data_IF_073176635308
#
_entry.id   IF_073176635308
#
_cell.length_a   1.000
_cell.length_b   1.000
_cell.length_c   1.000
_cell.angle_alpha   90.00
_cell.angle_beta   90.00
_cell.angle_gamma   90.00
#
_symmetry.space_group_name_H-M   'P 1'
#
loop_
_entity.id
_entity.type
_entity.pdbx_description
1 polymer ?
#
# COMPACT_ATOMS: atom_id res chain seq x y z
N UNK A 1 24.02 22.41 -24.98
CA UNK A 1 23.87 20.98 -25.14
C UNK A 1 25.35 20.30 -24.50
N UNK A 2 25.48 20.90 -23.22
CA UNK A 2 26.65 20.65 -22.30
C UNK A 2 26.32 20.89 -20.93
N UNK A 3 25.01 21.43 -20.27
CA UNK A 3 24.93 21.72 -18.89
C UNK A 3 23.89 20.93 -18.34
N UNK A 4 23.11 19.96 -19.00
CA UNK A 4 22.28 18.74 -18.69
C UNK A 4 23.06 17.51 -18.23
N UNK A 5 24.44 16.82 -18.10
CA UNK A 5 24.32 15.59 -17.64
C UNK A 5 25.93 16.42 -16.90
N UNK A 6 25.24 16.07 -15.32
CA UNK A 6 25.95 16.29 -13.88
C UNK A 6 26.98 14.78 -14.59
N UNK A 7 27.90 15.34 -13.83
CA UNK A 7 29.52 14.49 -13.62
C UNK A 7 28.67 12.87 -13.66
N UNK A 8 28.39 12.61 -12.97
CA UNK A 8 28.08 11.71 -12.19
C UNK A 8 27.16 10.55 -13.60
N UNK A 9 26.44 11.66 -14.42
CA UNK A 9 25.12 10.50 -15.26
C UNK A 9 26.59 10.68 -16.16
N UNK A 10 27.56 11.82 -16.34
CA UNK A 10 28.51 10.94 -17.75
C UNK A 10 29.26 9.66 -17.20
N UNK A 11 30.04 9.69 -16.19
CA UNK A 11 30.39 8.57 -15.82
C UNK A 11 29.91 7.24 -15.71
N UNK A 12 28.55 7.10 -15.15
CA UNK A 12 27.31 6.18 -15.79
C UNK A 12 27.54 5.26 -17.12
N UNK A 13 26.95 6.72 -17.83
CA UNK A 13 26.81 6.52 -19.31
C UNK A 13 28.10 5.64 -20.07
N UNK A 14 29.32 6.53 -19.35
CA UNK A 14 30.62 5.50 -19.78
C UNK A 14 30.88 4.22 -19.18
N UNK A 15 29.90 3.89 -18.37
CA UNK A 15 30.32 2.49 -17.80
C UNK A 15 29.31 1.62 -18.48
N UNK A 16 28.26 2.04 -19.02
CA UNK A 16 27.31 1.59 -19.66
C UNK A 16 27.75 1.05 -20.64
N UNK A 17 28.46 2.23 -22.01
CA UNK A 17 28.53 2.23 -23.09
C UNK A 17 30.03 0.79 -23.39
N UNK A 18 30.74 0.81 -21.63
CA UNK A 18 31.91 -0.43 -21.85
C UNK A 18 31.31 -1.44 -21.16
N UNK A 19 30.39 -1.87 -20.35
CA UNK A 19 29.30 -2.75 -20.24
C UNK A 19 28.99 -3.15 -21.99
N UNK A 20 28.38 -2.62 -22.73
CA UNK A 20 27.82 -2.84 -24.01
C UNK A 20 28.99 -3.57 -24.74
N UNK A 21 29.92 -2.44 -25.01
CA UNK A 21 31.60 -3.57 -25.50
C UNK A 21 31.97 -4.55 -24.97
N UNK A 22 31.52 -5.07 -24.06
CA UNK A 22 32.36 -6.42 -23.38
C UNK A 22 31.23 -7.63 -23.27
N UNK A 23 29.41 -7.19 -23.87
CA UNK A 23 28.30 -7.99 -23.47
C UNK A 23 27.56 -8.20 -24.65
N UNK A 24 27.94 -7.11 -25.86
CA UNK A 24 27.13 -6.76 -26.87
C UNK A 24 26.10 -5.91 -26.39
N UNK A 25 24.54 -6.56 -26.41
CA UNK A 25 23.23 -5.54 -26.09
C UNK A 25 23.65 -5.49 -24.37
N UNK A 26 23.35 -4.08 -24.18
CA UNK A 26 23.17 -3.70 -22.78
C UNK A 26 21.79 -2.65 -22.61
N UNK A 27 20.93 -3.00 -21.24
CA UNK A 27 20.37 -1.83 -21.36
C UNK A 27 19.78 -1.55 -19.70
N UNK A 28 19.74 -0.54 -19.53
CA UNK A 28 19.75 -0.22 -18.44
C UNK A 28 18.21 1.17 -17.84
N UNK A 29 17.60 0.74 -16.75
CA UNK A 29 16.21 2.16 -16.58
C UNK A 29 17.42 3.11 -15.88
N UNK A 30 17.57 4.60 -16.45
CA UNK A 30 17.84 5.66 -15.33
C UNK A 30 16.32 6.36 -14.73
N UNK A 31 16.67 6.68 -13.23
CA UNK A 31 15.64 7.32 -12.65
C UNK A 31 16.13 8.71 -12.14
N UNK A 32 15.12 9.43 -12.66
CA UNK A 32 15.30 11.22 -12.20
C UNK A 32 14.55 11.75 -11.73
N UNK A 33 14.68 12.62 -10.70
CA UNK A 33 13.74 13.33 -10.28
C UNK A 33 14.13 14.86 -10.51
N UNK A 34 13.30 15.45 -11.16
CA UNK A 34 13.33 16.87 -12.02
C UNK A 34 12.31 17.68 -11.37
N UNK A 35 12.79 19.12 -11.28
CA UNK A 35 11.56 19.69 -10.95
C UNK A 35 10.09 19.19 -10.63
N UNK A 36 10.23 18.57 -9.53
CA UNK A 36 9.15 17.70 -8.78
C UNK A 36 8.41 16.64 -9.79
N UNK A 37 8.98 16.50 -11.18
CA UNK A 37 8.56 15.26 -11.64
C UNK A 37 9.35 13.91 -11.38
N UNK A 38 9.08 12.90 -11.47
CA UNK A 38 9.53 11.39 -11.33
C UNK A 38 9.50 10.96 -12.71
N UNK A 39 10.96 11.02 -13.32
CA UNK A 39 11.09 10.73 -14.91
C UNK A 39 11.77 9.12 -14.75
N UNK A 40 11.53 8.75 -16.00
CA UNK A 40 12.41 7.03 -16.12
C UNK A 40 12.27 6.78 -17.22
N UNK A 41 13.29 6.79 -17.69
CA UNK A 41 14.11 6.71 -19.34
C UNK A 41 15.25 4.97 -19.44
N UNK A 42 14.54 4.26 -20.55
CA UNK A 42 15.10 3.29 -20.77
C UNK A 42 16.07 3.80 -21.85
N UNK A 43 17.23 3.22 -21.51
CA UNK A 43 18.71 3.43 -22.17
C UNK A 43 19.06 1.45 -23.28
N UNK A 44 18.72 1.64 -23.94
CA UNK A 44 19.75 0.52 -25.00
C UNK A 44 21.18 1.05 -25.30
N UNK A 45 22.06 0.19 -25.46
CA UNK A 45 23.33 0.61 -25.71
C UNK A 45 23.83 -0.94 -26.40
N UNK A 46 24.10 -0.38 -27.45
CA UNK A 46 24.65 -1.57 -29.11
C UNK A 46 26.19 -1.09 -29.19
N UNK A 47 26.89 -1.50 -29.04
CA UNK A 47 28.28 -1.43 -29.73
C UNK A 47 28.44 -1.37 -31.43
N UNK A 48 28.99 -0.56 -32.25
CA UNK A 48 29.44 -0.86 -33.43
C UNK A 48 30.60 -0.82 -33.77
N UNK A 49 30.43 -1.81 -34.60
CA UNK A 49 32.15 -2.36 -34.92
C UNK A 49 32.85 -1.64 -36.85
N UNK A 50 33.94 -1.94 -36.35
CA UNK A 50 34.57 -1.74 -37.97
C UNK A 50 34.91 -2.91 -38.93
N UNK A 51 34.94 -3.27 -40.17
CA UNK A 51 35.05 -4.02 -40.33
C UNK A 51 35.89 -4.89 -40.51
N UNK A 52 36.77 -4.84 -39.34
CA UNK A 52 38.08 -5.73 -38.60
C UNK A 52 37.73 -6.36 -36.65
N UNK A 53 36.01 -6.08 -36.72
CA UNK A 53 35.06 -6.06 -35.82
C UNK A 53 35.93 -5.56 -34.37
N UNK A 54 36.48 -4.10 -34.63
CA UNK A 54 36.84 -3.03 -33.04
C UNK A 54 35.86 -2.24 -33.44
N UNK A 55 35.51 -2.26 -32.22
CA UNK A 55 34.22 -1.73 -31.48
C UNK A 55 34.59 -0.13 -31.49
N UNK A 56 34.13 1.19 -32.15
CA UNK A 56 34.55 2.35 -32.77
C UNK A 56 33.42 3.33 -32.05
N UNK A 57 32.09 2.69 -31.77
CA UNK A 57 31.43 3.67 -31.59
C UNK A 57 30.08 2.95 -30.36
N UNK A 58 29.26 3.59 -29.49
CA UNK A 58 28.01 2.71 -29.10
C UNK A 58 26.88 3.60 -29.62
N UNK A 59 25.98 3.36 -30.16
CA UNK A 59 24.46 3.45 -30.16
C UNK A 59 23.71 3.30 -28.94
N UNK A 60 23.26 4.73 -28.87
CA UNK A 60 22.49 4.49 -27.61
C UNK A 60 21.31 5.19 -27.89
N UNK A 61 20.27 4.23 -27.53
CA UNK A 61 18.62 4.99 -27.91
C UNK A 61 18.08 4.82 -26.23
N UNK A 62 17.47 6.10 -26.50
CA UNK A 62 16.79 6.50 -24.77
C UNK A 62 15.55 6.59 -25.10
N UNK A 63 14.57 5.91 -24.68
CA UNK A 63 13.24 5.64 -24.40
C UNK A 63 12.26 6.52 -23.01
N UNK A 64 11.70 7.13 -23.40
CA UNK A 64 11.05 8.02 -22.34
C UNK A 64 10.07 7.07 -21.88
N UNK A 65 9.90 6.16 -20.77
CA UNK A 65 8.81 5.26 -19.81
C UNK A 65 8.19 5.76 -18.85
N UNK A 66 8.15 6.78 -18.45
CA UNK A 66 7.86 7.83 -17.62
C UNK A 66 6.44 7.56 -17.73
N UNK A 67 5.41 7.21 -18.59
CA UNK A 67 4.00 7.65 -18.69
C UNK A 67 3.80 5.85 -18.44
N UNK A 68 4.46 5.02 -18.94
CA UNK A 68 4.32 3.30 -19.00
C UNK A 68 4.50 3.66 -17.40
N UNK A 69 5.48 3.61 -16.78
CA UNK A 69 6.03 3.41 -15.31
C UNK A 69 4.62 4.11 -14.34
N UNK A 70 4.24 5.12 -14.73
CA UNK A 70 2.75 5.85 -13.91
C UNK A 70 2.10 5.09 -14.20
N UNK A 71 1.51 4.95 -15.38
CA UNK A 71 0.04 3.91 -15.63
C UNK A 71 0.18 2.80 -15.16
N UNK A 72 1.30 2.05 -15.41
CA UNK A 72 1.52 0.70 -14.55
C UNK A 72 1.54 0.71 -12.99
N UNK A 73 1.85 1.69 -12.51
CA UNK A 73 1.79 2.25 -11.13
C UNK A 73 0.17 2.45 -10.67
N UNK A 74 -0.41 3.29 -11.06
CA UNK A 74 -1.44 3.45 -11.11
C UNK A 74 -2.76 2.31 -11.28
N UNK A 75 -2.17 1.71 -12.71
CA UNK A 75 -2.68 0.37 -12.63
C UNK A 75 -2.94 -0.94 -11.88
N UNK A 76 -1.57 -0.90 -10.72
CA UNK A 76 -1.62 -1.29 -9.85
C UNK A 76 -2.13 -1.31 -8.48
N UNK A 77 -1.95 0.43 -7.96
CA UNK A 77 -3.12 0.86 -7.52
C UNK A 77 -4.63 0.47 -7.41
N UNK A 78 -5.15 0.66 -8.18
CA UNK A 78 -6.28 0.68 -8.46
C UNK A 78 -6.86 -0.86 -8.44
N UNK A 79 -6.08 -2.15 -8.39
CA UNK A 79 -6.02 -3.40 -8.28
C UNK A 79 -5.93 -3.63 -7.41
N UNK A 80 -5.58 -3.03 -6.07
CA UNK A 80 -5.23 -2.88 -4.96
C UNK A 80 -5.92 -2.04 -3.67
N UNK A 81 -6.52 -0.43 -4.65
CA UNK A 81 -7.76 -0.24 -3.49
C UNK A 81 -9.04 -0.34 -3.71
N UNK A 82 -9.81 0.31 -2.58
CA UNK A 82 -10.70 -0.12 -2.94
C UNK A 82 -11.28 1.21 -3.59
N UNK A 83 -12.25 1.28 -4.67
CA UNK A 83 -12.94 2.33 -5.68
C UNK A 83 -13.71 3.35 -4.49
N UNK A 84 -14.50 3.22 -3.47
CA UNK A 84 -15.32 3.82 -3.13
C UNK A 84 -14.59 4.82 -1.85
N UNK A 85 -13.57 3.67 -1.38
CA UNK A 85 -12.78 4.17 0.72
C UNK A 85 -11.85 4.74 0.30
N UNK A 86 -11.39 4.69 -1.11
CA UNK A 86 -9.80 5.07 -1.37
C UNK A 86 -8.63 3.75 -0.19
N UNK A 87 -9.08 3.39 0.58
CA UNK A 87 -8.42 2.47 1.32
C UNK A 87 -7.83 1.21 0.52
N UNK A 88 -7.39 0.28 1.16
CA UNK A 88 -6.86 -0.92 0.59
C UNK A 88 -8.01 -1.96 0.29
N UNK A 89 -8.43 -2.80 -0.50
CA UNK A 89 -9.22 -3.54 -0.68
C UNK A 89 -8.66 -4.88 0.09
N UNK A 90 -9.79 -6.27 -0.17
CA UNK A 90 -9.26 -7.38 0.47
C UNK A 90 -7.96 -8.41 0.07
N UNK A 91 -7.73 -7.41 -0.91
CA UNK A 91 -6.77 -8.65 -2.06
C UNK A 91 -5.22 -7.77 -1.31
N UNK A 92 -5.00 -6.81 -1.15
CA UNK A 92 -3.78 -6.08 -0.70
C UNK A 92 -3.63 -6.89 1.11
N UNK A 93 -4.98 -6.97 1.39
CA UNK A 93 -4.43 -7.39 3.00
C UNK A 93 -3.85 -8.96 3.13
N UNK A 94 -4.40 -9.72 1.77
CA UNK A 94 -4.00 -11.19 1.73
C UNK A 94 -2.26 -10.87 1.36
N UNK A 95 -1.96 -10.00 0.07
CA UNK A 95 -0.53 -9.74 -0.31
C UNK A 95 0.30 -9.07 1.21
N UNK A 96 -0.39 -8.32 2.01
CA UNK A 96 0.56 -7.91 3.25
C UNK A 96 0.85 -8.80 4.62
N UNK A 97 -0.40 -9.61 4.40
CA UNK A 97 -0.36 -10.48 5.44
C UNK A 97 0.62 -11.92 5.10
N UNK A 98 1.04 -11.85 3.90
CA UNK A 98 2.22 -13.03 3.45
C UNK A 98 3.38 -12.42 3.16
N UNK A 99 3.64 -10.43 3.37
CA UNK A 99 4.78 -10.12 3.74
C UNK A 99 5.17 -9.96 4.86
N UNK A 100 4.62 -9.63 5.95
CA UNK A 100 4.20 -10.15 7.37
C UNK A 100 4.98 -11.07 7.91
N UNK A 101 4.24 -12.18 7.35
CA UNK A 101 4.52 -13.55 7.97
C UNK A 101 6.11 -14.06 7.54
N UNK A 102 7.06 -13.29 6.78
CA UNK A 102 8.28 -13.60 6.57
C UNK A 102 9.11 -12.66 7.85
N UNK A 103 8.56 -11.88 8.45
CA UNK A 103 9.28 -11.12 9.28
C UNK A 103 9.54 -11.85 10.78
N UNK A 104 10.19 -12.70 11.22
CA UNK A 104 10.26 -13.46 12.32
C UNK A 104 10.32 -12.74 13.62
N UNK A 105 9.47 -12.51 14.63
CA UNK A 105 9.87 -12.26 15.88
C UNK A 105 8.89 -10.45 15.86
N UNK A 106 8.45 -9.84 14.95
CA UNK A 106 7.57 -9.11 14.41
C UNK A 106 6.19 -9.06 15.12
N UNK A 107 5.81 -8.26 15.82
CA UNK A 107 4.24 -8.24 16.26
C UNK A 107 3.25 -7.80 15.89
N UNK A 108 1.93 -7.56 15.63
CA UNK A 108 0.97 -6.91 14.79
C UNK A 108 -0.50 -6.53 15.42
N UNK A 109 -1.23 -5.47 15.05
CA UNK A 109 -2.33 -6.03 16.18
C UNK A 109 -3.17 -6.10 14.67
N UNK A 110 -4.08 -6.96 14.91
CA UNK A 110 -5.31 -6.68 13.82
C UNK A 110 -6.60 -6.59 14.70
N UNK A 111 -7.27 -5.75 13.44
CA UNK A 111 -8.30 -4.77 14.29
C UNK A 111 -9.49 -4.95 13.03
N UNK A 112 -10.60 -5.37 13.29
CA UNK A 112 -11.92 -5.73 12.61
C UNK A 112 -13.11 -4.42 13.04
N UNK A 113 -13.44 -3.79 12.16
CA UNK A 113 -13.88 -2.50 12.32
C UNK A 113 -15.46 -2.50 11.50
N UNK A 114 -16.84 -2.47 12.06
CA UNK A 114 -18.09 -2.37 11.47
C UNK A 114 -19.09 -1.56 11.93
N UNK A 115 -19.40 -0.88 10.72
CA UNK A 115 -20.59 0.53 11.04
C UNK A 115 -22.12 -0.30 12.04
N UNK A 116 -22.57 -0.13 12.92
CA UNK A 116 -23.35 0.05 13.99
C UNK A 116 -24.89 0.71 13.01
N UNK A 117 -25.67 -0.74 12.85
CA UNK A 117 -26.81 -0.14 11.67
C UNK A 117 -26.21 0.29 10.37
N UNK A 118 -25.56 -0.10 9.64
CA UNK A 118 -25.37 0.42 8.22
C UNK A 118 -26.11 -0.05 7.11
N UNK A 119 -26.79 -1.42 8.16
CA UNK A 119 -28.44 -1.50 6.80
C UNK A 119 -29.24 -0.73 7.10
N UNK A 120 -29.85 0.02 8.28
CA UNK A 120 -31.02 0.41 8.56
C UNK A 120 -30.58 1.87 7.67
N UNK A 121 -29.35 2.93 7.86
CA UNK A 121 -29.10 3.84 7.02
C UNK A 121 -29.20 3.83 5.58
N UNK A 122 -28.99 2.65 4.97
CA UNK A 122 -29.04 1.98 3.48
C UNK A 122 -30.25 2.04 3.43
N UNK A 123 -31.21 1.73 4.09
CA UNK A 123 -32.45 1.32 3.91
C UNK A 123 -33.41 2.89 4.13
N UNK A 124 -33.10 3.45 5.12
CA UNK A 124 -33.59 4.85 5.23
C UNK A 124 -33.34 5.68 4.50
N UNK A 125 -31.94 5.77 3.86
CA UNK A 125 -31.76 7.55 3.53
C UNK A 125 -30.89 6.68 2.07
N UNK A 126 -30.74 5.71 2.02
CA UNK A 126 -30.34 5.21 0.44
C UNK A 126 -29.01 5.17 -0.09
N UNK A 127 -28.11 4.32 -0.60
CA UNK A 127 -27.01 3.61 -0.69
C UNK A 127 -26.23 4.98 -1.06
N UNK A 128 -26.42 5.88 -1.62
CA UNK A 128 -25.58 7.61 -1.95
C UNK A 128 -25.20 7.63 -0.63
N UNK A 129 -26.27 7.79 0.70
CA UNK A 129 -25.72 8.13 2.00
C UNK A 129 -24.89 7.02 2.62
N UNK A 130 -25.37 5.76 2.47
CA UNK A 130 -24.03 4.38 3.09
C UNK A 130 -22.93 4.77 2.39
N UNK A 131 -22.60 5.30 1.14
CA UNK A 131 -21.61 5.29 0.32
C UNK A 131 -20.64 6.64 0.91
N UNK A 132 -20.92 7.82 1.17
CA UNK A 132 -20.61 9.08 1.91
C UNK A 132 -20.34 8.07 3.44
N UNK A 133 -21.15 7.32 4.11
CA UNK A 133 -20.18 7.41 5.59
C UNK A 133 -19.34 5.82 5.91
N UNK A 134 -19.00 5.58 4.26
CA UNK A 134 -17.98 4.46 3.92
C UNK A 134 -16.73 5.20 4.01
N UNK A 135 -16.61 6.46 3.29
CA UNK A 135 -15.91 7.24 3.26
C UNK A 135 -15.20 8.05 3.81
N UNK A 136 -16.36 8.74 4.79
CA UNK A 136 -16.14 9.46 6.01
C UNK A 136 -15.35 8.71 7.03
N UNK A 137 -15.82 7.69 7.92
CA UNK A 137 -14.97 6.93 8.15
C UNK A 137 -13.79 6.20 7.62
N UNK A 138 -13.39 5.94 6.16
CA UNK A 138 -12.03 5.34 5.59
C UNK A 138 -11.57 7.05 5.72
N UNK A 139 -11.55 7.99 5.74
CA UNK A 139 -10.70 9.37 6.03
C UNK A 139 -10.59 9.42 7.63
N UNK A 140 -11.46 9.17 8.37
CA UNK A 140 -11.13 8.83 9.57
C UNK A 140 -9.93 8.33 10.12
N UNK A 141 -9.44 7.24 9.44
CA UNK A 141 -8.57 6.34 9.92
C UNK A 141 -7.14 6.80 9.69
N UNK A 142 -7.10 7.97 8.70
CA UNK A 142 -5.50 8.52 8.84
C UNK A 142 -5.54 9.29 9.66
N UNK A 143 -6.57 9.97 10.42
CA UNK A 143 -5.91 10.53 11.67
C UNK A 143 -5.90 9.43 12.71
N UNK A 144 -6.62 8.50 12.83
CA UNK A 144 -6.78 7.48 14.48
C UNK A 144 -5.05 6.90 14.28
N UNK A 145 -4.77 5.69 12.64
CA UNK A 145 -4.22 4.70 13.04
C UNK A 145 -2.44 5.03 12.28
N UNK A 146 -1.30 4.92 13.06
CA UNK A 146 -0.10 5.18 12.78
C UNK A 146 -0.19 5.00 11.09
N UNK A 147 0.36 5.83 10.40
CA UNK A 147 1.07 5.88 8.65
C UNK A 147 1.56 4.75 8.28
N UNK A 148 1.81 3.67 9.15
CA UNK A 148 2.65 2.27 8.23
C UNK A 148 0.99 1.39 8.92
N UNK A 149 0.11 1.68 9.26
CA UNK A 149 -1.16 1.07 9.10
C UNK A 149 -1.50 0.51 7.77
N UNK A 150 -1.70 -0.38 7.76
CA UNK A 150 -2.85 -1.06 6.70
C UNK A 150 -4.07 -1.12 6.59
N UNK A 151 -5.22 -0.08 6.25
CA UNK A 151 -6.28 -0.20 6.01
C UNK A 151 -6.92 -0.41 5.16
N UNK A 152 -8.06 -1.52 5.15
CA UNK A 152 -8.62 -2.62 4.49
C UNK A 152 -10.10 -2.58 4.37
N UNK A 153 -10.63 -2.08 3.47
CA UNK A 153 -12.23 -2.69 3.65
C UNK A 153 -12.31 -3.71 2.65
N UNK A 154 -12.78 -5.23 3.93
CA UNK A 154 -13.40 -6.25 3.04
C UNK A 154 -14.57 -6.55 2.53
N UNK A 155 -15.22 -5.48 2.60
CA UNK A 155 -16.34 -5.81 1.62
C UNK A 155 -17.76 -5.15 2.60
N UNK A 156 -19.33 -4.38 1.90
CA UNK A 156 -19.83 -3.89 3.25
C UNK A 156 -19.69 -3.19 3.98
N UNK A 157 -19.65 -3.26 5.18
CA UNK A 157 -19.27 -2.30 6.08
C UNK A 157 -18.01 -2.78 6.97
N UNK A 158 -17.41 -3.51 6.64
CA UNK A 158 -16.52 -4.51 7.49
C UNK A 158 -15.27 -4.01 6.74
N UNK A 159 -14.05 -3.11 7.84
CA UNK A 159 -13.16 -2.91 7.72
C UNK A 159 -12.05 -3.89 8.48
N UNK A 160 -10.35 -4.00 7.84
CA UNK A 160 -9.52 -4.17 8.91
C UNK A 160 -8.36 -3.72 8.29
N UNK A 161 -8.28 -3.12 9.76
CA UNK A 161 -6.43 -3.03 9.89
C UNK A 161 -5.30 -3.70 10.73
N UNK A 162 -4.42 -3.67 10.49
CA UNK A 162 -3.35 -4.19 10.46
C UNK A 162 -2.12 -3.49 10.88
N UNK A 163 -1.01 -3.04 11.94
CA UNK A 163 -0.19 -2.59 11.85
C UNK A 163 1.12 -2.90 13.06
N UNK A 164 2.45 -2.73 13.08
CA UNK A 164 3.17 -3.25 13.82
C UNK A 164 3.16 -2.73 14.94
N UNK A 165 3.15 -3.82 16.17
CA UNK A 165 3.07 -3.29 17.55
C UNK A 165 5.04 -3.31 17.73
N UNK A 166 4.85 -1.82 18.04
CA UNK A 166 6.20 -1.16 18.69
C UNK A 166 6.36 -1.70 19.91
N UNK A 167 7.40 -2.28 20.51
CA UNK A 167 6.94 -2.58 22.16
C UNK A 167 7.04 -1.89 23.15
N UNK A 168 7.00 0.00 23.11
CA UNK A 168 6.95 1.00 23.57
C UNK A 168 5.52 1.62 24.04
N UNK A 169 4.56 1.62 22.46
CA UNK A 169 3.07 2.20 22.39
C UNK A 169 2.10 1.81 22.68
N UNK A 170 1.55 0.36 22.31
CA UNK A 170 0.12 -0.02 22.15
C UNK A 170 -0.18 -1.03 23.38
N UNK A 171 -0.84 -0.75 24.35
CA UNK A 171 -0.97 -1.71 25.05
C UNK A 171 -2.21 -1.80 25.12
N UNK A 172 -3.03 -3.29 25.52
CA UNK A 172 -4.85 -2.97 25.38
C UNK A 172 -5.84 -2.09 25.32
N UNK A 173 -5.01 -1.30 26.32
CA UNK A 173 -5.97 0.13 26.75
C UNK A 173 -5.67 1.09 25.62
N UNK A 174 -4.57 1.29 24.86
CA UNK A 174 -4.63 2.25 23.85
C UNK A 174 -5.67 1.72 22.81
N UNK A 175 -5.59 0.10 22.57
CA UNK A 175 -6.62 -0.40 21.31
C UNK A 175 -7.56 0.17 22.15
N UNK A 176 -8.17 -0.20 23.15
CA UNK A 176 -9.73 -0.06 23.76
C UNK A 176 -9.98 1.60 23.25
N UNK A 177 -9.14 2.16 23.68
CA UNK A 177 -9.48 3.65 23.39
C UNK A 177 -9.79 4.07 21.61
N UNK A 178 -9.33 3.66 20.82
CA UNK A 178 -9.53 3.47 19.65
C UNK A 178 -10.76 3.47 19.31
N UNK A 179 -11.34 2.74 19.79
CA UNK A 179 -13.07 2.58 19.00
C UNK A 179 -13.71 4.17 19.54
N UNK A 180 -13.31 4.54 21.19
CA UNK A 180 -13.83 5.40 21.94
C UNK A 180 -13.84 7.15 20.99
N UNK A 181 -12.55 6.90 20.34
CA UNK A 181 -12.24 8.11 19.39
C UNK A 181 -12.71 8.19 18.30
N UNK A 182 -12.51 6.72 17.26
CA UNK A 182 -13.51 6.57 16.37
C UNK A 182 -14.86 6.93 16.72
N UNK A 183 -15.55 6.98 17.33
CA UNK A 183 -17.06 6.75 17.59
C UNK A 183 -17.46 8.41 18.19
N UNK A 184 -16.47 9.07 18.91
CA UNK A 184 -16.29 10.07 19.29
C UNK A 184 -16.45 11.24 17.99
N UNK A 185 -15.99 11.38 16.99
CA UNK A 185 -15.52 11.38 15.20
C UNK A 185 -16.91 11.56 14.52
N UNK A 186 -17.09 10.14 14.91
CA UNK A 186 -18.01 9.88 13.99
C UNK A 186 -19.86 9.73 13.95
N UNK A 187 -20.04 10.77 15.02
CA UNK A 187 -21.27 10.59 15.13
C UNK A 187 -21.99 11.60 14.23
N UNK A 188 -23.29 11.10 14.09
CA UNK A 188 -23.85 10.88 14.78
C UNK A 188 -24.05 9.40 14.85
N UNK A 189 -23.47 8.72 14.38
CA UNK A 189 -22.94 6.86 13.79
C UNK A 189 -22.28 6.77 14.76
N UNK A 190 -22.20 5.16 14.90
CA UNK A 190 -21.03 4.63 15.76
C UNK A 190 -20.59 3.60 15.18
N UNK A 191 -19.37 2.89 15.39
CA UNK A 191 -18.70 1.65 14.99
C UNK A 191 -18.62 0.59 16.13
N UNK A 192 -18.44 -0.56 15.67
CA UNK A 192 -18.53 -1.77 16.65
C UNK A 192 -17.09 -2.39 16.68
N UNK A 193 -15.98 -2.75 17.07
CA UNK A 193 -14.69 -2.88 17.12
C UNK A 193 -14.46 -4.32 17.99
N UNK A 194 -13.68 -5.28 17.30
CA UNK A 194 -12.90 -6.28 17.78
C UNK A 194 -11.29 -5.96 17.45
N UNK A 195 -10.51 -6.95 17.78
CA UNK A 195 -9.18 -7.08 17.94
C UNK A 195 -8.47 -8.24 18.26
N UNK A 196 -7.63 -8.67 17.77
CA UNK A 196 -6.73 -9.69 18.05
C UNK A 196 -4.98 -9.18 18.38
N UNK A 197 -3.99 -9.65 18.99
CA UNK A 197 -2.68 -10.16 18.67
C UNK A 197 -1.92 -10.94 17.99
N UNK A 198 -1.12 -10.45 16.86
CA UNK A 198 -0.58 -11.76 16.42
C UNK A 198 0.60 -11.94 16.67
N UNK A 199 1.02 -12.58 17.09
CA UNK A 199 2.61 -13.08 17.95
C UNK A 199 3.35 -14.06 17.11
N UNK A 200 2.65 -14.49 16.18
CA UNK A 200 3.60 -15.22 14.96
C UNK A 200 3.07 -15.16 13.77
N UNK A 201 3.03 -13.93 13.14
CA UNK A 201 2.33 -14.26 11.57
C UNK A 201 3.27 -15.21 10.62
N UNK A 202 1.99 -16.03 10.40
CA UNK A 202 2.46 -17.46 9.36
C UNK A 202 1.44 -17.54 8.53
N UNK A 203 2.25 -17.54 7.08
CA UNK A 203 0.86 -17.59 5.60
C UNK A 203 -0.28 -18.42 6.06
N UNK A 204 -0.63 -19.01 6.46
CA UNK A 204 -1.75 -19.94 7.02
C UNK A 204 -2.59 -19.76 8.23
N UNK A 205 -2.46 -18.50 9.12
CA UNK A 205 -2.94 -18.07 9.94
C UNK A 205 -3.49 -17.19 10.30
N UNK A 206 -4.03 -16.41 8.58
CA UNK A 206 -4.65 -15.10 8.42
C UNK A 206 -6.33 -15.54 9.22
N UNK A 207 -6.69 -16.64 8.76
CA UNK A 207 -8.06 -17.39 9.27
C UNK A 207 -7.98 -17.38 10.50
N UNK A 208 -7.35 -18.35 11.20
CA UNK A 208 -7.34 -17.66 12.81
C UNK A 208 -7.12 -16.60 13.51
N UNK A 209 -6.35 -15.60 13.27
CA UNK A 209 -6.45 -13.88 13.61
C UNK A 209 -7.63 -13.36 13.42
N UNK A 210 -8.17 -13.39 11.97
CA UNK A 210 -9.23 -12.99 11.69
C UNK A 210 -10.45 -13.14 12.60
N UNK A 211 -10.47 -14.62 12.83
CA UNK A 211 -11.67 -15.36 13.67
C UNK A 211 -12.11 -15.06 15.29
N UNK A 212 -10.65 -14.41 15.72
CA UNK A 212 -10.74 -13.80 17.16
C UNK A 212 -10.90 -12.79 17.08
N UNK A 213 -10.54 -11.89 16.25
CA UNK A 213 -11.39 -10.27 16.11
C UNK A 213 -12.55 -10.37 15.61
N UNK A 214 -13.52 -10.99 14.45
CA UNK A 214 -14.55 -11.02 14.66
C UNK A 214 -15.47 -11.60 15.95
N UNK A 215 -15.08 -12.56 15.89
CA UNK A 215 -16.02 -13.21 17.21
C UNK A 215 -16.53 -12.04 18.58
N UNK A 216 -14.94 -10.82 18.96
CA UNK A 216 -14.63 -10.10 19.98
C UNK A 216 -15.34 -8.72 19.30
N UNK A 217 -15.02 -8.77 17.88
CA UNK A 217 -16.69 -7.46 17.11
C UNK A 217 -17.42 -7.67 17.26
N UNK A 218 -18.26 -9.03 17.38
CA UNK A 218 -19.14 -9.36 17.44
C UNK A 218 -20.15 -9.56 19.27
N UNK A 219 -19.21 -9.70 19.76
CA UNK A 219 -19.29 -9.61 20.95
C UNK A 219 -19.06 -7.81 21.77
N UNK A 220 -18.32 -6.96 21.48
CA UNK A 220 -18.61 -6.00 21.32
C UNK A 220 -20.03 -5.12 20.76
N UNK A 221 -20.37 -5.58 19.66
CA UNK A 221 -21.96 -5.29 18.83
C UNK A 221 -23.01 -5.12 19.73
N UNK A 222 -23.13 -7.04 20.32
CA UNK A 222 -24.21 -6.84 21.02
C UNK A 222 -24.31 -6.50 22.58
N UNK A 223 -23.46 -6.24 23.11
CA UNK A 223 -23.12 -5.14 24.61
C UNK A 223 -23.28 -3.91 23.71
N UNK A 224 -23.65 -3.31 23.22
CA UNK A 224 -24.19 -1.97 23.11
C UNK A 224 -25.60 -2.00 22.40
N UNK A 225 -26.71 -3.25 21.65
CA UNK A 225 -27.66 -3.10 22.20
C UNK A 225 -28.29 -3.72 23.14
N UNK A 226 -27.57 -3.98 24.02
CA UNK A 226 -28.02 -4.44 25.47
C UNK A 226 -29.10 -3.01 26.47
#
# INVERSE_FOLDING_TARGET
MSEILKPEYFEKTMENCNNAIKSGIFSNVDHFFLNGEDLHFLNYYSPLYDKNQKPYAVLVVTLDITENVNSETEKNKLIVTDPLTGVYNRRKLSEYFKKISKYIGKKYWLILIDIDDFKLVNDTFGHDIGDKLLARLSNLFNEIFPEKAIVTRLGGDEFCVIFESIESYILEDNIVGIESRINSKFRPYSISMGFTFIETPTDNRFDYYYRIADQNMYANKKSKKA
#
